data_IF_965698683366
#
_entry.id   IF_965698683366
#
_cell.length_a   1.000
_cell.length_b   1.000
_cell.length_c   1.000
_cell.angle_alpha   90.00
_cell.angle_beta   90.00
_cell.angle_gamma   90.00
#
_symmetry.space_group_name_H-M   'P 1'
#
loop_
_entity.id
_entity.type
_entity.pdbx_description
1 polymer ?
#
# COMPACT_ATOMS: atom_id res chain seq x y z
N UNK A 1 -6.73 -2.77 -27.17
CA UNK A 1 -7.24 -3.30 -25.89
C UNK A 1 -6.35 -4.89 -26.04
N UNK A 2 -5.61 -4.99 -24.25
CA UNK A 2 -4.98 -5.96 -23.96
C UNK A 2 -6.19 -6.78 -23.13
N UNK A 3 -5.91 -8.22 -22.96
CA UNK A 3 -7.21 -8.96 -21.98
C UNK A 3 -5.74 -9.66 -20.78
N UNK A 4 -5.84 -9.26 -19.81
CA UNK A 4 -5.36 -10.06 -18.77
C UNK A 4 -6.55 -10.30 -17.22
N UNK A 5 -6.34 -11.65 -17.48
CA UNK A 5 -7.26 -12.67 -16.73
C UNK A 5 -9.10 -11.83 -17.20
N UNK A 6 -9.51 -11.41 -15.85
CA UNK A 6 -10.67 -10.76 -15.92
C UNK A 6 -10.76 -9.45 -16.33
N UNK A 7 -9.42 -8.91 -16.69
CA UNK A 7 -9.82 -7.50 -16.76
C UNK A 7 -9.48 -7.02 -18.63
N UNK A 8 -9.77 -5.61 -18.71
CA UNK A 8 -9.59 -5.64 -20.21
C UNK A 8 -9.01 -4.18 -20.10
N UNK A 9 -7.66 -4.02 -20.51
CA UNK A 9 -6.78 -3.07 -20.45
C UNK A 9 -6.74 -2.33 -21.59
N UNK A 10 -6.93 -0.62 -21.94
CA UNK A 10 -7.15 0.19 -22.60
C UNK A 10 -5.78 1.27 -22.70
N UNK A 11 -5.01 1.41 -23.77
CA UNK A 11 -4.08 2.17 -23.49
C UNK A 11 -4.28 3.73 -24.75
N UNK A 12 -3.82 4.36 -24.11
CA UNK A 12 -4.13 5.44 -25.83
C UNK A 12 -2.51 5.48 -26.44
N UNK A 13 -1.97 4.91 -25.85
CA UNK A 13 -0.22 4.77 -26.94
C UNK A 13 -0.70 3.47 -27.36
N UNK A 14 -0.67 2.96 -28.88
CA UNK A 14 -1.07 1.89 -29.76
C UNK A 14 0.79 1.58 -29.97
N UNK A 15 1.59 1.92 -29.52
CA UNK A 15 3.09 1.64 -29.92
C UNK A 15 3.51 0.58 -28.65
N UNK A 16 2.56 0.83 -27.65
CA UNK A 16 3.19 -0.32 -26.62
C UNK A 16 2.26 -1.96 -26.72
N UNK A 17 3.00 -3.16 -26.73
CA UNK A 17 2.69 -4.39 -26.55
C UNK A 17 2.15 -4.75 -25.41
N UNK A 18 1.57 -6.15 -25.38
CA UNK A 18 0.94 -6.42 -24.27
C UNK A 18 1.42 -6.05 -23.68
N UNK A 19 2.83 -6.48 -23.24
CA UNK A 19 3.78 -7.28 -21.90
C UNK A 19 3.80 -5.94 -21.22
N UNK A 20 4.36 -4.72 -21.86
CA UNK A 20 4.33 -3.32 -21.38
C UNK A 20 3.42 -2.93 -20.79
N UNK A 21 1.70 -3.37 -21.21
CA UNK A 21 0.90 -2.43 -21.23
C UNK A 21 0.30 -3.35 -19.52
N UNK A 22 0.99 -4.36 -19.09
CA UNK A 22 0.06 -5.54 -18.36
C UNK A 22 1.55 -4.72 -17.12
N UNK A 23 2.69 -4.60 -17.62
CA UNK A 23 4.04 -4.26 -16.85
C UNK A 23 3.59 -3.10 -15.91
N UNK A 24 2.72 -2.00 -16.79
CA UNK A 24 2.54 -0.33 -16.43
C UNK A 24 0.71 -0.71 -15.05
N UNK A 25 0.35 -1.71 -15.69
CA UNK A 25 -0.57 -1.95 -14.67
C UNK A 25 -0.18 -2.34 -13.48
N UNK A 26 0.87 -3.23 -13.66
CA UNK A 26 1.08 -3.91 -12.02
C UNK A 26 1.65 -2.54 -11.14
N UNK A 27 2.16 -1.69 -12.01
CA UNK A 27 2.54 -0.83 -11.35
C UNK A 27 1.66 -0.05 -10.33
N UNK A 28 0.34 0.28 -11.19
CA UNK A 28 -1.36 0.90 -10.78
C UNK A 28 -1.65 -0.12 -9.56
N UNK A 29 -1.44 -1.43 -9.30
CA UNK A 29 -1.61 -2.48 -8.72
C UNK A 29 -0.74 -1.75 -7.73
N UNK A 30 0.40 -1.49 -7.19
CA UNK A 30 1.04 -1.56 -6.13
C UNK A 30 0.91 -0.07 -5.46
N UNK A 31 -0.27 0.49 -6.67
CA UNK A 31 -0.56 1.99 -5.59
C UNK A 31 -1.97 1.59 -4.58
N UNK A 32 -2.69 1.10 -5.67
CA UNK A 32 -3.89 0.29 -4.91
C UNK A 32 -3.70 -0.23 -3.53
N UNK A 33 -3.14 -1.07 -3.11
CA UNK A 33 -2.14 -1.70 -2.61
C UNK A 33 -1.35 -1.03 -1.08
N UNK A 34 -0.69 0.40 -1.44
CA UNK A 34 -0.02 0.94 -0.56
C UNK A 34 -1.42 1.48 -0.15
N UNK A 35 -2.74 2.33 -1.04
CA UNK A 35 -3.91 3.06 -0.14
C UNK A 35 -4.56 1.97 0.39
N UNK A 36 -4.77 0.96 -0.04
CA UNK A 36 -5.35 -0.05 1.09
C UNK A 36 -5.02 -0.49 2.58
N UNK A 37 -3.50 -0.58 2.45
CA UNK A 37 -2.60 -0.80 3.69
C UNK A 37 -2.60 0.48 4.73
N UNK A 38 -2.67 1.65 4.24
CA UNK A 38 -2.87 3.20 5.06
C UNK A 38 -4.14 2.79 5.36
N UNK A 39 -5.15 2.57 4.49
CA UNK A 39 -6.24 2.62 5.29
C UNK A 39 -6.87 1.73 6.19
N UNK A 40 -6.47 0.47 5.83
CA UNK A 40 -7.18 -0.97 6.77
C UNK A 40 -6.29 -0.93 8.06
N UNK A 41 -4.28 -0.89 7.84
CA UNK A 41 -3.44 -1.26 8.91
C UNK A 41 -3.43 0.22 9.87
N UNK A 42 -3.38 1.30 8.76
CA UNK A 42 -2.80 3.01 9.50
C UNK A 42 -3.82 3.50 10.06
N UNK A 43 -5.11 3.24 9.65
CA UNK A 43 -6.55 4.00 9.82
C UNK A 43 -5.86 5.40 9.22
N UNK A 44 -5.90 5.53 7.89
CA UNK A 44 -5.62 6.74 7.06
C UNK A 44 -6.69 7.91 7.53
N UNK A 45 -8.19 7.00 7.27
CA UNK A 45 -9.17 7.95 7.33
C UNK A 45 -10.05 8.12 8.65
N UNK A 46 -9.56 7.72 9.93
CA UNK A 46 -10.13 7.43 11.38
C UNK A 46 -9.51 8.94 12.26
N UNK A 47 -9.08 10.19 11.41
CA UNK A 47 -8.19 11.27 12.00
C UNK A 47 -10.02 11.87 12.83
N UNK A 48 -10.25 12.20 13.97
CA UNK A 48 -11.45 12.37 14.21
C UNK A 48 -11.87 14.17 14.43
N UNK A 49 -10.24 14.68 13.93
CA UNK A 49 -10.26 16.19 14.72
C UNK A 49 -10.82 16.75 13.14
N UNK A 50 -11.37 18.53 13.70
CA UNK A 50 -11.50 18.94 12.46
C UNK A 50 -11.26 20.13 12.14
N UNK A 51 -9.76 20.04 12.72
CA UNK A 51 -8.34 21.49 12.39
C UNK A 51 -7.62 20.79 11.77
N UNK A 52 -7.27 21.34 10.46
CA UNK A 52 -6.69 21.12 9.20
C UNK A 52 -5.44 20.83 9.45
N UNK A 53 -4.60 21.12 10.70
CA UNK A 53 -3.48 21.13 10.98
C UNK A 53 -3.10 19.55 11.51
N UNK A 54 -4.62 19.58 11.95
CA UNK A 54 -4.42 18.19 13.28
C UNK A 54 -4.81 16.80 11.73
N UNK A 55 -5.27 16.94 10.64
CA UNK A 55 -5.45 15.96 10.00
C UNK A 55 -4.48 16.03 8.54
N UNK A 56 -3.80 16.96 8.47
CA UNK A 56 -1.93 16.86 7.58
C UNK A 56 -1.12 16.06 8.66
N UNK A 57 -1.33 16.88 9.94
CA UNK A 57 -0.48 15.88 11.04
C UNK A 57 -0.36 14.12 11.25
N UNK A 58 -2.10 14.11 10.82
CA UNK A 58 -2.25 12.66 10.82
C UNK A 58 -1.68 11.50 9.80
N UNK A 59 -1.89 12.68 8.42
CA UNK A 59 -1.78 12.12 7.34
C UNK A 59 -0.08 11.92 7.58
N UNK A 60 1.13 12.60 7.73
CA UNK A 60 2.08 12.40 8.13
C UNK A 60 2.42 11.28 8.56
N UNK A 61 2.04 11.31 10.07
CA UNK A 61 2.22 10.24 10.84
C UNK A 61 2.34 8.84 10.21
N UNK A 62 0.75 8.95 9.59
CA UNK A 62 0.87 7.48 8.86
C UNK A 62 1.62 6.91 8.14
N UNK A 63 2.31 8.12 7.38
CA UNK A 63 2.76 7.72 6.12
C UNK A 63 3.85 7.24 6.71
N UNK A 64 4.38 8.05 7.81
CA UNK A 64 6.14 7.56 8.38
C UNK A 64 5.91 6.13 9.11
N UNK A 65 4.54 5.72 9.66
CA UNK A 65 4.34 4.74 10.00
C UNK A 65 4.89 3.76 8.95
N UNK A 66 3.99 3.44 7.49
CA UNK A 66 3.95 2.85 6.51
C UNK A 66 5.61 2.65 6.72
N UNK A 67 6.45 3.39 6.72
CA UNK A 67 7.99 3.56 6.18
C UNK A 67 8.50 2.91 7.40
N UNK A 68 8.73 2.92 8.24
CA UNK A 68 8.70 2.10 9.36
C UNK A 68 8.36 0.93 9.58
N UNK A 69 7.24 0.34 9.27
CA UNK A 69 6.42 -0.61 9.46
C UNK A 69 7.51 -1.55 7.92
N UNK A 70 7.35 -1.44 6.77
CA UNK A 70 8.16 -1.33 5.52
C UNK A 70 9.39 -1.94 5.76
N UNK A 71 10.17 -1.26 6.39
CA UNK A 71 11.74 -1.49 6.63
C UNK A 71 11.57 -2.57 7.97
N UNK A 72 10.78 -2.78 9.01
CA UNK A 72 10.65 -3.66 9.93
C UNK A 72 10.47 -5.24 8.99
N UNK A 73 9.16 -5.12 8.06
CA UNK A 73 8.99 -5.99 7.35
C UNK A 73 10.11 -6.99 6.56
N UNK A 74 11.10 -5.78 5.76
CA UNK A 74 12.19 -6.45 5.24
C UNK A 74 13.22 -6.58 6.32
N UNK A 75 13.65 -6.08 7.43
CA UNK A 75 14.43 -6.20 8.24
C UNK A 75 14.34 -7.34 9.04
N UNK A 76 13.21 -8.30 8.88
CA UNK A 76 12.57 -9.61 9.78
C UNK A 76 12.06 -10.38 8.49
N UNK A 77 12.54 -10.53 7.72
CA UNK A 77 11.83 -11.22 6.20
C UNK A 77 10.63 -11.49 6.18
N UNK A 78 9.76 -10.64 6.35
CA UNK A 78 8.40 -10.83 6.23
C UNK A 78 7.40 -10.88 5.10
N UNK A 79 6.84 -12.08 4.91
CA UNK A 79 5.99 -11.60 3.57
C UNK A 79 5.30 -10.78 2.92
N UNK A 80 4.79 -10.17 4.08
CA UNK A 80 3.55 -9.03 3.76
C UNK A 80 2.99 -8.19 4.86
N UNK A 81 2.82 -6.87 4.51
CA UNK A 81 2.89 -6.04 5.76
C UNK A 81 1.53 -6.40 6.93
N UNK A 82 0.88 -7.64 6.51
CA UNK A 82 -0.29 -7.31 7.25
C UNK A 82 0.13 -8.64 8.57
N UNK A 83 1.30 -9.23 7.95
CA UNK A 83 1.92 -10.03 8.68
C UNK A 83 2.09 -9.98 10.28
N UNK A 84 2.64 -8.04 9.88
CA UNK A 84 3.31 -7.57 10.79
C UNK A 84 3.16 -7.75 12.32
N UNK A 85 2.03 -7.37 12.64
CA UNK A 85 0.77 -7.28 14.09
C UNK A 85 1.37 -8.46 14.68
N UNK A 86 0.97 -9.92 14.26
CA UNK A 86 1.55 -11.19 14.50
C UNK A 86 2.93 -11.24 15.27
N UNK A 87 3.63 -10.70 14.23
CA UNK A 87 5.08 -10.81 14.66
C UNK A 87 5.20 -9.87 15.56
N UNK A 88 5.01 -8.74 15.44
CA UNK A 88 5.06 -7.85 17.59
C UNK A 88 4.98 -8.54 18.18
N UNK A 89 3.65 -9.03 18.12
CA UNK A 89 2.66 -9.65 19.78
C UNK A 89 3.52 -10.90 19.96
N UNK A 90 3.98 -11.20 19.06
CA UNK A 90 4.88 -12.83 19.38
C UNK A 90 5.93 -12.64 19.94
N UNK A 91 6.89 -11.36 19.49
CA UNK A 91 7.65 -10.99 20.48
C UNK A 91 7.81 -9.85 21.77
N UNK A 92 6.63 -9.87 22.26
CA UNK A 92 6.63 -9.55 24.09
C UNK A 92 6.58 -10.48 24.65
N UNK A 93 6.68 -10.52 25.50
CA UNK A 93 6.59 -12.29 26.53
C UNK A 93 5.70 -11.08 27.66
N UNK A 94 4.17 -11.98 27.84
CA UNK A 94 3.63 -10.76 28.82
C UNK A 94 4.18 -11.26 30.20
#
# INVERSE_FOLDING_TARGET
MVKDNDNYLATSDLSLNSTLVKSYYRTRQLVEEFFKILKSELRLECCSFRKVIAQINHIYFVLIAFCQLENFRIMKNISNIYKIRLVIFDCIPL
#
